data_IF_738586442049
#
_entry.id   IF_738586442049
#
_cell.length_a   1.000
_cell.length_b   1.000
_cell.length_c   1.000
_cell.angle_alpha   90.00
_cell.angle_beta   90.00
_cell.angle_gamma   90.00
#
_symmetry.space_group_name_H-M   'P 1'
#
loop_
_entity.id
_entity.type
_entity.pdbx_description
1 polymer ?
#
# COMPACT_ATOMS: atom_id res chain seq x y z
N UNK A 1 11.62 -52.27 3.56
CA UNK A 1 10.86 -50.79 3.28
C UNK A 1 11.63 -49.63 3.51
N UNK A 2 12.14 -48.92 2.66
CA UNK A 2 12.78 -47.85 2.96
C UNK A 2 11.79 -46.70 3.30
N UNK A 3 12.12 -45.50 4.22
CA UNK A 3 11.38 -44.02 4.26
C UNK A 3 11.30 -43.05 2.99
N UNK A 4 10.57 -43.01 2.56
CA UNK A 4 11.11 -41.55 1.42
C UNK A 4 11.62 -40.31 2.17
N UNK A 5 12.80 -40.29 1.68
CA UNK A 5 13.25 -38.53 2.22
C UNK A 5 13.18 -37.34 1.87
N UNK A 6 12.54 -36.78 2.54
CA UNK A 6 12.08 -35.51 2.21
C UNK A 6 12.92 -34.74 1.54
N UNK A 7 12.44 -33.56 -0.02
CA UNK A 7 13.09 -33.17 -0.66
C UNK A 7 13.29 -31.85 -0.11
N UNK A 8 14.58 -31.47 0.40
CA UNK A 8 15.07 -29.93 0.23
C UNK A 8 14.70 -29.12 -0.74
N UNK A 9 13.99 -28.24 -0.67
CA UNK A 9 13.49 -26.93 -1.59
C UNK A 9 14.25 -26.44 -1.17
N UNK A 10 15.60 -26.04 -2.44
CA UNK A 10 16.92 -25.19 -2.49
C UNK A 10 15.88 -23.60 -2.14
N UNK A 11 16.28 -22.88 -1.69
CA UNK A 11 15.67 -21.25 -1.35
C UNK A 11 16.80 -20.75 -2.69
N UNK A 12 16.48 -20.41 -3.62
CA UNK A 12 16.89 -19.42 -4.56
C UNK A 12 17.11 -18.54 -3.87
N UNK A 13 18.09 -17.98 -3.32
CA UNK A 13 18.72 -16.31 -3.37
C UNK A 13 18.14 -15.79 -4.54
N UNK A 14 17.34 -14.85 -4.30
CA UNK A 14 17.40 -14.03 -5.64
C UNK A 14 17.91 -12.80 -5.74
N UNK A 15 19.22 -12.77 -6.30
CA UNK A 15 19.96 -11.65 -6.10
C UNK A 15 19.08 -10.31 -6.62
N UNK A 16 18.97 -9.52 -5.93
CA UNK A 16 18.47 -7.83 -7.00
C UNK A 16 19.49 -7.65 -7.71
N UNK A 17 19.65 -7.48 -9.36
CA UNK A 17 20.32 -6.61 -9.90
C UNK A 17 19.38 -5.85 -10.51
N UNK A 18 20.18 -4.87 -9.89
CA UNK A 18 19.59 -3.29 -10.49
C UNK A 18 20.44 -3.77 -12.08
N UNK A 19 19.62 -3.58 -13.13
CA UNK A 19 20.51 -3.38 -14.38
C UNK A 19 20.25 -2.14 -14.87
N UNK A 20 21.84 -1.67 -15.37
CA UNK A 20 21.77 0.11 -15.36
C UNK A 20 21.45 0.01 -16.53
N UNK A 21 20.23 1.06 -16.87
CA UNK A 21 19.72 1.40 -18.09
C UNK A 21 20.84 2.54 -18.56
N UNK A 22 21.46 2.85 -19.73
CA UNK A 22 22.51 3.50 -19.92
C UNK A 22 21.69 4.97 -20.23
N UNK A 23 21.81 6.35 -19.76
CA UNK A 23 21.21 7.18 -20.37
C UNK A 23 21.19 7.20 -21.73
N UNK A 24 20.12 7.94 -22.99
CA UNK A 24 19.68 7.75 -23.78
C UNK A 24 20.00 9.52 -24.05
N UNK A 25 20.83 9.86 -24.95
CA UNK A 25 21.05 11.25 -25.12
C UNK A 25 20.01 12.17 -25.04
N UNK A 26 20.57 13.31 -24.38
CA UNK A 26 19.45 14.53 -23.66
C UNK A 26 19.26 15.55 -24.81
N UNK A 27 18.29 15.74 -25.57
CA UNK A 27 18.11 16.82 -26.17
C UNK A 27 17.42 18.28 -25.58
N UNK A 28 18.21 18.46 -25.12
CA UNK A 28 18.40 19.78 -24.91
C UNK A 28 16.96 21.15 -25.17
N UNK A 29 15.67 20.68 -24.51
CA UNK A 29 15.17 21.91 -24.50
C UNK A 29 15.04 23.08 -23.88
N UNK A 30 15.22 24.43 -24.17
CA UNK A 30 15.40 25.56 -23.27
C UNK A 30 13.84 26.08 -22.80
N UNK A 31 13.96 25.86 -21.52
CA UNK A 31 12.90 26.71 -20.83
C UNK A 31 13.45 27.03 -19.31
N UNK A 32 13.31 28.47 -19.18
CA UNK A 32 13.81 28.79 -17.80
C UNK A 32 13.09 28.58 -16.71
N UNK A 33 13.22 27.49 -16.29
CA UNK A 33 12.65 27.79 -14.49
C UNK A 33 13.25 28.42 -13.54
N UNK A 34 12.86 28.61 -13.05
CA UNK A 34 13.02 29.72 -11.61
C UNK A 34 13.81 28.55 -11.13
N UNK A 35 15.06 28.32 -10.38
CA UNK A 35 15.58 27.90 -9.64
C UNK A 35 15.32 28.21 -8.29
N UNK A 36 14.28 27.80 -7.31
CA UNK A 36 13.72 27.69 -5.66
C UNK A 36 15.29 27.48 -5.29
N UNK A 37 16.11 27.71 -5.01
CA UNK A 37 17.17 27.16 -3.76
C UNK A 37 16.20 27.32 -2.64
N UNK A 38 15.81 25.87 -2.11
CA UNK A 38 15.15 25.65 -0.88
C UNK A 38 16.56 25.08 0.12
N UNK A 39 17.40 25.75 0.41
CA UNK A 39 18.13 25.56 1.83
C UNK A 39 17.88 24.48 2.61
N UNK A 40 18.76 22.79 2.38
CA UNK A 40 18.76 21.48 3.30
C UNK A 40 17.52 21.76 4.29
N UNK A 41 16.46 21.22 4.82
CA UNK A 41 15.96 21.02 6.06
C UNK A 41 16.77 20.99 7.29
N UNK A 42 17.26 21.82 7.73
CA UNK A 42 17.87 21.87 8.92
C UNK A 42 17.32 20.93 9.91
N UNK A 43 18.56 19.89 10.13
CA UNK A 43 17.72 19.10 11.35
C UNK A 43 17.73 19.31 12.77
N UNK A 44 16.60 19.81 13.04
CA UNK A 44 16.40 20.72 14.46
C UNK A 44 15.70 19.52 14.44
N UNK A 45 16.58 17.96 15.06
CA UNK A 45 15.83 17.30 16.12
C UNK A 45 14.91 18.10 17.33
N UNK A 46 13.53 18.02 17.12
CA UNK A 46 13.22 18.63 18.41
C UNK A 46 13.24 17.82 19.88
N UNK A 47 13.86 18.39 20.45
CA UNK A 47 14.18 17.62 21.40
C UNK A 47 12.73 17.07 22.29
N UNK A 48 12.91 15.39 22.36
CA UNK A 48 11.58 14.93 22.86
C UNK A 48 10.82 14.66 24.01
N UNK A 49 9.62 16.44 23.32
CA UNK A 49 8.86 16.76 24.76
C UNK A 49 8.02 15.47 25.32
N UNK A 50 7.57 15.08 26.59
CA UNK A 50 7.25 13.84 27.08
C UNK A 50 5.56 14.55 26.84
N UNK A 51 4.82 14.22 25.53
CA UNK A 51 3.93 14.91 25.16
C UNK A 51 2.94 13.72 25.03
N UNK A 52 0.99 14.15 25.11
CA UNK A 52 0.03 12.77 24.63
C UNK A 52 0.50 12.14 23.19
N UNK A 53 0.62 10.95 23.06
CA UNK A 53 0.74 10.38 21.51
C UNK A 53 -0.05 10.84 20.86
N UNK A 54 0.46 11.22 20.00
CA UNK A 54 -0.32 11.68 18.64
C UNK A 54 -1.50 10.96 17.93
N UNK A 55 -1.77 9.71 18.14
CA UNK A 55 -3.14 9.14 18.19
C UNK A 55 -4.20 9.44 19.36
N UNK A 56 -3.98 9.87 20.31
CA UNK A 56 -4.45 10.99 21.42
C UNK A 56 -4.92 12.19 21.36
N UNK A 57 -3.59 12.87 20.22
CA UNK A 57 -3.58 14.23 19.98
C UNK A 57 -4.15 14.84 18.76
N UNK A 58 -4.78 13.76 17.99
CA UNK A 58 -5.11 14.38 17.24
C UNK A 58 -6.86 15.17 17.30
N UNK A 59 -6.86 16.31 16.62
CA UNK A 59 -8.09 16.94 16.63
C UNK A 59 -9.47 15.99 16.38
N UNK A 60 -10.42 15.75 17.27
CA UNK A 60 -11.52 15.17 16.87
C UNK A 60 -11.83 15.24 15.40
N UNK A 61 -11.98 14.29 14.67
CA UNK A 61 -12.16 14.29 13.17
C UNK A 61 -11.29 14.52 12.32
N UNK A 62 -10.02 15.15 12.84
CA UNK A 62 -8.82 14.52 11.58
C UNK A 62 -8.59 13.40 11.33
N UNK A 63 -8.60 12.63 10.33
CA UNK A 63 -7.55 11.37 9.81
C UNK A 63 -6.28 11.97 9.53
N UNK A 64 -5.72 10.60 9.71
CA UNK A 64 -3.79 10.82 9.45
C UNK A 64 -4.10 10.58 8.13
N UNK A 65 -3.45 11.69 7.41
CA UNK A 65 -2.34 10.76 6.08
C UNK A 65 -1.34 9.83 5.78
N UNK A 66 -1.84 9.61 4.53
CA UNK A 66 -0.74 8.17 4.44
C UNK A 66 -0.25 8.75 3.18
N UNK A 67 0.89 8.78 2.78
CA UNK A 67 1.51 9.44 1.62
C UNK A 67 1.90 8.49 0.68
N UNK A 68 1.53 8.78 -0.55
CA UNK A 68 2.24 7.70 -1.47
C UNK A 68 3.16 8.64 -2.31
N UNK A 69 3.93 8.02 -3.11
CA UNK A 69 4.54 8.81 -4.17
C UNK A 69 5.43 7.75 -5.62
N UNK A 70 5.37 8.17 -6.81
CA UNK A 70 5.53 7.50 -7.56
C UNK A 70 6.66 8.35 -8.90
N UNK A 71 6.95 7.35 -9.52
CA UNK A 71 8.10 7.69 -10.77
C UNK A 71 8.43 6.44 -12.10
N UNK A 72 7.66 7.47 -13.13
CA UNK A 72 7.59 6.62 -14.27
C UNK A 72 6.16 5.59 -14.42
N UNK A 73 5.61 5.75 -15.31
CA UNK A 73 4.71 4.29 -15.68
C UNK A 73 5.72 2.77 -15.53
N UNK A 74 4.94 1.94 -15.26
CA UNK A 74 3.79 1.79 -14.11
C UNK A 74 3.73 2.84 -12.74
N UNK A 75 4.32 2.98 -12.24
CA UNK A 75 4.30 2.96 -10.45
C UNK A 75 4.02 4.41 -10.73
N UNK A 76 3.53 5.75 -11.17
CA UNK A 76 2.64 6.76 -10.93
C UNK A 76 1.39 6.00 -11.27
N UNK A 77 1.55 5.71 -12.27
CA UNK A 77 -0.50 4.77 -12.09
C UNK A 77 -0.47 4.24 -11.41
N UNK A 78 0.02 3.34 -10.69
CA UNK A 78 -0.93 2.90 -9.83
C UNK A 78 -0.89 3.43 -8.38
N UNK A 79 -0.54 4.95 -8.57
CA UNK A 79 -0.97 5.65 -7.16
C UNK A 79 -1.96 7.35 -7.67
N UNK A 80 -2.15 6.94 -8.56
CA UNK A 80 -2.76 8.12 -9.86
C UNK A 80 -4.06 8.39 -9.50
N UNK A 81 -4.96 7.18 -8.65
CA UNK A 81 -6.58 7.83 -8.53
C UNK A 81 -6.43 8.37 -7.05
N UNK A 82 -5.00 8.23 -6.14
CA UNK A 82 -4.61 8.81 -4.47
C UNK A 82 -4.54 10.30 -5.21
N UNK A 83 -3.97 10.98 -6.08
CA UNK A 83 -3.38 12.49 -6.49
C UNK A 83 -5.08 13.12 -6.59
N UNK A 84 -4.47 14.30 -5.34
CA UNK A 84 -5.46 15.26 -5.01
C UNK A 84 -6.03 16.09 -6.19
N UNK A 85 -4.69 16.34 -7.22
CA UNK A 85 -4.39 17.12 -8.05
C UNK A 85 -5.50 17.06 -9.55
N UNK A 86 -6.50 17.62 -10.03
CA UNK A 86 -7.31 17.36 -10.79
C UNK A 86 -6.69 17.13 -11.95
N UNK A 87 -5.48 17.54 -12.38
CA UNK A 87 -4.80 17.84 -14.06
C UNK A 87 -4.37 16.63 -13.75
N UNK A 88 -4.11 15.79 -13.28
CA UNK A 88 -3.24 14.37 -12.68
C UNK A 88 -4.55 13.45 -12.46
N UNK A 89 -5.35 13.61 -11.97
CA UNK A 89 -6.22 12.60 -11.66
C UNK A 89 -8.04 13.10 -12.32
N UNK A 90 -8.25 13.15 -13.74
CA UNK A 90 -9.44 13.58 -14.03
C UNK A 90 -10.77 13.29 -13.33
N UNK A 91 -10.34 11.74 -12.88
CA UNK A 91 -11.77 10.89 -12.44
C UNK A 91 -11.88 11.64 -10.60
N UNK A 92 -11.32 12.42 -10.27
CA UNK A 92 -11.17 12.76 -9.35
C UNK A 92 -10.53 11.75 -8.15
N UNK A 93 -10.20 12.62 -6.74
CA UNK A 93 -9.43 12.03 -5.49
C UNK A 93 -10.55 11.22 -5.27
N UNK A 94 -9.68 9.83 -5.23
CA UNK A 94 -10.67 9.06 -3.96
C UNK A 94 -9.43 8.48 -2.53
N UNK A 95 -9.15 9.50 -2.37
CA UNK A 95 -8.65 9.21 -0.80
C UNK A 95 -8.63 9.50 0.34
N UNK A 96 -9.92 10.61 0.19
CA UNK A 96 -11.19 10.78 1.23
C UNK A 96 -11.49 9.98 2.03
N UNK A 97 -11.01 9.43 3.43
CA UNK A 97 -11.37 8.54 4.10
C UNK A 97 -11.19 7.02 3.58
N UNK A 98 -10.33 6.85 2.75
CA UNK A 98 -9.88 5.60 1.82
C UNK A 98 -10.96 4.53 2.00
N UNK A 99 -11.66 4.30 1.27
CA UNK A 99 -12.56 2.25 1.59
C UNK A 99 -13.03 2.80 3.25
N UNK A 100 -13.29 3.95 3.96
CA UNK A 100 -14.20 3.98 5.57
C UNK A 100 -13.15 3.54 6.40
N UNK A 101 -11.84 3.17 5.98
CA UNK A 101 -10.98 3.19 7.26
C UNK A 101 -9.95 3.84 7.91
N UNK A 102 -10.77 5.19 7.70
CA UNK A 102 -10.40 6.23 8.34
C UNK A 102 -8.89 7.17 8.29
N UNK A 103 -8.21 6.94 7.41
CA UNK A 103 -7.53 7.70 6.59
C UNK A 103 -7.36 8.40 5.42
N UNK A 104 -6.73 9.59 5.26
CA UNK A 104 -7.02 10.15 3.90
C UNK A 104 -5.14 9.98 3.18
N UNK A 105 -5.51 9.53 2.06
CA UNK A 105 -4.69 9.15 1.33
C UNK A 105 -4.55 10.12 0.06
N UNK A 106 -2.88 10.10 -0.08
CA UNK A 106 -2.43 11.08 -1.06
C UNK A 106 -1.13 10.91 -2.14
N UNK A 107 -1.43 11.20 -3.45
CA UNK A 107 -0.04 10.30 -3.90
C UNK A 107 0.59 11.73 -4.83
N UNK A 108 1.85 12.04 -4.72
CA UNK A 108 1.87 13.11 -5.97
C UNK A 108 3.25 12.11 -6.89
N UNK A 109 3.32 12.51 -7.44
CA UNK A 109 4.81 12.68 -8.99
C UNK A 109 4.71 13.21 -10.10
N UNK A 110 5.26 13.18 -10.90
CA UNK A 110 5.67 13.65 -12.21
C UNK A 110 4.82 12.91 -12.93
N UNK A 111 4.48 14.13 -13.73
CA UNK A 111 3.75 13.35 -15.29
C UNK A 111 4.68 13.62 -16.43
N UNK A 112 4.56 12.43 -17.51
CA UNK A 112 5.29 13.00 -18.50
C UNK A 112 4.10 13.08 -19.82
N UNK A 113 4.86 12.90 -20.82
CA UNK A 113 4.15 13.50 -22.49
C UNK A 113 5.27 12.58 -23.37
N UNK A 114 4.96 11.42 -23.64
CA UNK A 114 3.39 10.84 -23.75
C UNK A 114 3.37 10.23 -22.52
N UNK A 115 1.99 10.07 -22.03
CA UNK A 115 1.97 9.09 -20.68
C UNK A 115 2.37 8.12 -20.49
N UNK A 116 2.97 7.67 -21.93
CA UNK A 116 3.13 6.12 -21.52
C UNK A 116 5.13 5.81 -21.03
N UNK A 117 5.56 7.03 -21.39
CA UNK A 117 6.95 7.26 -21.39
C UNK A 117 7.78 6.59 -20.17
N UNK A 118 8.63 5.95 -20.07
CA UNK A 118 9.19 5.40 -19.27
C UNK A 118 10.63 5.94 -18.96
N UNK A 119 10.87 7.10 -19.88
CA UNK A 119 12.28 7.34 -19.28
C UNK A 119 12.82 8.94 -20.43
N UNK A 120 11.67 9.57 -20.28
CA UNK A 120 11.49 10.79 -20.81
C UNK A 120 11.80 12.16 -19.82
N UNK A 121 13.30 12.06 -19.81
CA UNK A 121 13.49 13.34 -18.67
C UNK A 121 13.19 13.41 -16.95
N UNK A 122 13.05 14.29 -17.22
CA UNK A 122 12.55 14.73 -15.16
C UNK A 122 11.17 14.81 -15.41
N UNK A 123 9.72 14.86 -16.02
CA UNK A 123 8.66 14.89 -15.99
C UNK A 123 8.09 16.76 -15.71
N UNK A 124 6.97 16.62 -15.06
CA UNK A 124 6.77 18.02 -15.14
C UNK A 124 5.86 18.11 -13.53
N UNK A 125 5.53 18.56 -13.02
CA UNK A 125 5.07 18.49 -11.78
C UNK A 125 5.53 18.25 -10.54
N UNK A 126 4.81 17.85 -9.13
CA UNK A 126 5.86 17.34 -8.00
C UNK A 126 6.41 16.40 -8.24
N UNK A 127 7.86 16.25 -7.54
CA UNK A 127 8.62 14.99 -7.20
C UNK A 127 9.25 15.12 -8.55
N UNK A 128 9.45 16.01 -9.62
CA UNK A 128 10.33 15.77 -10.89
C UNK A 128 11.46 14.50 -11.20
N UNK A 129 12.01 14.01 -11.74
CA UNK A 129 12.85 13.38 -11.66
C UNK A 129 14.58 13.97 -11.70
N UNK A 130 14.79 14.60 -10.97
CA UNK A 130 15.56 15.71 -10.59
C UNK A 130 15.78 15.06 -8.32
N UNK A 131 17.22 15.21 -8.20
CA UNK A 131 17.78 15.48 -7.25
C UNK A 131 17.29 16.57 -6.32
N UNK A 132 16.92 17.51 -6.94
CA UNK A 132 16.96 18.75 -6.17
C UNK A 132 15.77 18.99 -5.76
N UNK A 133 15.19 18.93 -7.35
CA UNK A 133 13.02 19.04 -6.88
C UNK A 133 12.82 18.29 -6.44
N UNK A 134 12.88 17.11 -6.35
CA UNK A 134 12.55 15.84 -5.72
C UNK A 134 12.85 16.67 -3.97
N UNK A 135 13.72 16.93 -3.20
CA UNK A 135 14.38 17.61 -2.43
C UNK A 135 13.16 18.52 -1.83
N UNK A 136 13.06 19.54 -2.90
CA UNK A 136 12.77 20.77 -2.87
C UNK A 136 11.15 20.73 -2.70
N UNK A 137 10.27 19.69 -3.38
CA UNK A 137 8.69 18.41 -3.17
C UNK A 137 8.73 18.19 -2.02
N UNK A 138 9.45 17.32 -1.86
CA UNK A 138 9.17 16.13 -0.63
C UNK A 138 9.13 16.66 0.53
N UNK A 139 9.80 17.04 1.25
CA UNK A 139 10.02 17.69 2.78
C UNK A 139 8.95 18.95 2.68
N UNK A 140 8.66 19.88 2.40
CA UNK A 140 7.37 20.56 2.41
C UNK A 140 6.07 19.72 2.06
N UNK A 141 5.93 18.82 0.99
CA UNK A 141 4.99 17.67 1.32
C UNK A 141 4.78 17.02 2.53
N UNK A 142 5.90 16.32 3.02
CA UNK A 142 5.42 15.37 4.28
C UNK A 142 5.34 16.29 5.58
N UNK A 143 6.15 18.06 5.65
CA UNK A 143 5.68 18.23 6.98
C UNK A 143 4.24 18.95 6.39
N UNK A 144 3.73 19.07 5.79
CA UNK A 144 2.29 19.94 5.43
C UNK A 144 1.44 18.36 5.62
N UNK A 145 1.46 17.23 5.24
CA UNK A 145 1.15 16.22 5.85
C UNK A 145 0.98 15.42 7.09
N UNK A 146 2.27 15.60 7.54
CA UNK A 146 2.73 15.03 8.79
C UNK A 146 2.10 13.72 8.41
N UNK A 147 2.75 12.59 7.68
CA UNK A 147 2.03 11.40 7.16
C UNK A 147 2.05 10.51 8.61
N UNK A 148 1.13 9.49 8.76
CA UNK A 148 1.49 8.32 9.87
C UNK A 148 2.13 7.10 8.94
N UNK A 149 2.08 7.13 7.61
CA UNK A 149 2.53 6.43 7.10
C UNK A 149 3.33 6.76 5.33
N UNK A 150 4.51 6.20 4.85
CA UNK A 150 5.11 6.82 3.58
C UNK A 150 5.19 5.24 2.81
N UNK A 151 4.56 5.40 1.74
CA UNK A 151 4.82 3.82 0.39
C UNK A 151 5.26 5.21 -0.63
N UNK A 152 6.58 5.11 -0.68
CA UNK A 152 7.08 4.94 -1.79
C UNK A 152 7.49 4.27 -3.43
N UNK A 153 6.45 4.52 -4.39
CA UNK A 153 7.07 3.88 -5.76
C UNK A 153 7.86 4.21 -6.82
N UNK A 154 8.63 3.27 -7.21
CA UNK A 154 9.34 3.58 -8.33
C UNK A 154 9.29 2.58 -9.80
N UNK A 155 9.74 2.64 -11.19
CA UNK A 155 10.01 1.96 -11.89
C UNK A 155 11.07 1.11 -11.86
N UNK A 156 10.83 -0.30 -11.92
CA UNK A 156 11.65 -1.57 -11.78
C UNK A 156 12.21 -1.84 -13.15
N UNK A 157 13.70 -2.13 -13.62
CA UNK A 157 14.13 -2.57 -14.69
C UNK A 157 13.75 -3.75 -15.18
N UNK A 158 12.63 -4.74 -14.00
CA UNK A 158 12.09 -5.92 -13.85
C UNK A 158 10.85 -6.31 -14.68
N UNK A 159 10.83 -7.44 -14.89
CA UNK A 159 9.48 -7.13 -16.42
C UNK A 159 7.95 -6.85 -14.89
N UNK A 160 7.52 -7.95 -14.43
CA UNK A 160 6.43 -8.33 -13.56
C UNK A 160 6.65 -8.46 -12.27
N UNK A 161 7.46 -7.63 -11.53
CA UNK A 161 8.10 -8.17 -10.09
C UNK A 161 7.33 -6.67 -9.25
N UNK A 162 6.72 -6.90 -8.05
CA UNK A 162 6.38 -6.44 -7.34
C UNK A 162 7.52 -6.45 -5.89
N UNK A 163 8.56 -5.74 -5.82
CA UNK A 163 9.71 -5.57 -5.53
C UNK A 163 9.64 -4.82 -3.85
N UNK A 164 9.40 -5.41 -2.81
CA UNK A 164 9.31 -4.69 -1.56
C UNK A 164 11.29 -4.50 -1.10
N UNK A 165 11.20 -3.19 -1.02
CA UNK A 165 12.89 -3.25 -0.64
C UNK A 165 12.99 -2.95 0.75
N UNK A 166 13.85 -3.92 1.58
CA UNK A 166 14.51 -3.72 2.62
C UNK A 166 15.24 -2.40 3.64
N UNK A 167 15.50 -2.41 2.84
CA UNK A 167 16.97 -1.21 3.04
C UNK A 167 17.39 0.04 1.93
N UNK A 168 17.43 0.97 2.51
CA UNK A 168 17.82 2.45 1.92
C UNK A 168 19.13 3.06 2.03
N UNK A 169 20.26 3.24 1.59
CA UNK A 169 21.39 3.84 1.40
C UNK A 169 21.64 5.30 1.74
N UNK A 170 22.25 5.53 2.49
CA UNK A 170 22.53 7.46 2.53
C UNK A 170 24.19 7.26 1.68
N UNK A 171 23.90 7.60 0.37
CA UNK A 171 24.85 7.52 -0.68
C UNK A 171 25.58 8.63 -0.82
N UNK A 172 26.75 8.45 -0.98
CA UNK A 172 27.80 9.62 -1.43
C UNK A 172 27.90 9.63 -3.16
N UNK A 173 27.88 8.61 -3.88
CA UNK A 173 27.52 8.39 -5.01
C UNK A 173 26.25 7.96 -5.77
N UNK A 174 25.72 8.76 -6.84
CA UNK A 174 24.11 8.71 -7.15
C UNK A 174 24.73 8.46 -8.65
N UNK A 175 23.30 8.11 -9.88
CA UNK A 175 23.78 8.08 -10.86
C UNK A 175 23.02 9.85 -11.33
N UNK A 176 23.73 9.84 -12.55
CA UNK A 176 23.64 11.17 -12.62
C UNK A 176 21.86 11.20 -12.72
N UNK A 177 21.29 12.39 -12.60
CA UNK A 177 20.05 12.64 -13.19
C UNK A 177 20.34 13.68 -14.65
N UNK A 178 18.89 14.33 -14.66
CA UNK A 178 19.01 15.19 -16.33
C UNK A 178 19.05 16.54 -16.04
N UNK A 179 19.44 17.34 -14.54
CA UNK A 179 19.54 18.14 -14.83
C UNK A 179 20.48 18.87 -13.80
N UNK A 180 21.35 19.90 -13.82
CA UNK A 180 22.28 20.20 -13.28
C UNK A 180 21.59 20.84 -11.91
N UNK A 181 22.38 20.33 -10.83
CA UNK A 181 23.57 19.71 -10.35
C UNK A 181 23.40 18.19 -11.18
N UNK A 182 23.66 17.33 -11.36
CA UNK A 182 23.25 16.03 -11.59
C UNK A 182 23.29 14.89 -10.88
N UNK A 183 23.53 15.14 -9.25
CA UNK A 183 23.59 14.34 -8.64
C UNK A 183 22.74 15.22 -7.40
N UNK A 184 22.65 14.77 -6.17
CA UNK A 184 22.26 15.25 -4.95
C UNK A 184 23.22 16.19 -4.36
N UNK A 185 23.02 17.62 -4.14
CA UNK A 185 23.95 18.24 -3.27
C UNK A 185 23.19 18.78 -2.24
N UNK A 186 23.91 18.46 -0.26
CA UNK A 186 24.70 17.41 -0.76
C UNK A 186 24.66 16.21 -0.94
N UNK A 187 26.01 15.65 -0.99
CA UNK A 187 25.59 13.63 -1.09
C UNK A 187 26.77 13.25 -0.12
N UNK A 188 26.23 12.58 1.09
CA UNK A 188 25.25 12.46 1.06
C UNK A 188 24.10 12.89 1.34
N UNK A 189 22.59 13.12 0.95
CA UNK A 189 21.48 13.62 1.64
C UNK A 189 21.27 14.09 2.85
N UNK A 190 21.80 13.13 3.71
CA UNK A 190 21.22 12.89 5.07
C UNK A 190 22.71 12.93 5.64
N UNK A 191 22.89 14.21 6.55
CA UNK A 191 24.43 14.73 7.00
C UNK A 191 24.21 14.52 8.62
N UNK A 192 22.75 13.69 9.13
CA UNK A 192 22.73 13.71 10.32
C UNK A 192 23.28 11.94 10.98
N UNK A 193 23.76 11.05 9.55
CA UNK A 193 24.42 9.96 9.87
C UNK A 193 25.30 10.05 9.24
N UNK A 194 26.47 9.31 9.27
CA UNK A 194 27.60 9.06 8.41
C UNK A 194 27.35 8.04 6.97
N UNK A 195 27.82 8.71 6.04
CA UNK A 195 27.55 8.05 4.82
C UNK A 195 27.75 6.83 4.65
N UNK A 196 27.42 5.85 3.87
CA UNK A 196 26.73 4.67 3.83
C UNK A 196 25.96 4.00 4.76
N UNK A 197 25.24 4.91 5.85
CA UNK A 197 24.04 4.32 6.79
C UNK A 197 23.48 3.52 5.91
N UNK A 198 22.78 2.67 6.49
CA UNK A 198 21.55 2.22 6.04
C UNK A 198 20.07 2.20 6.79
N UNK A 199 19.22 2.83 6.15
CA UNK A 199 18.00 2.48 7.34
C UNK A 199 16.82 1.62 6.51
N UNK A 200 16.24 0.89 7.08
CA UNK A 200 15.51 -0.16 6.96
C UNK A 200 14.42 0.50 6.54
N UNK A 201 13.66 -0.24 6.27
CA UNK A 201 12.31 -0.24 5.52
C UNK A 201 11.40 -0.74 7.03
N UNK A 202 10.27 0.09 7.51
CA UNK A 202 9.70 -0.38 8.75
C UNK A 202 8.03 -0.74 7.78
N UNK A 203 7.94 -1.04 6.50
CA UNK A 203 6.77 -1.63 6.04
C UNK A 203 6.65 -2.42 6.47
N UNK A 204 5.48 -3.23 6.62
CA UNK A 204 5.11 -4.79 6.89
C UNK A 204 5.31 -5.37 6.03
N UNK A 205 6.86 -5.20 4.68
CA UNK A 205 7.09 -6.03 3.88
C UNK A 205 6.90 -7.57 3.72
N UNK A 206 6.48 -8.31 4.46
CA UNK A 206 6.51 -9.74 4.07
C UNK A 206 4.71 -10.02 4.21
N UNK A 207 4.18 -9.19 4.70
CA UNK A 207 2.79 -9.24 4.42
C UNK A 207 2.33 -8.47 3.35
N UNK A 208 2.72 -7.38 3.00
CA UNK A 208 2.33 -7.59 1.54
C UNK A 208 3.02 -7.60 0.51
N UNK A 209 3.60 -8.72 0.91
CA UNK A 209 3.94 -9.86 -0.19
C UNK A 209 3.12 -10.90 -0.52
N UNK A 210 2.73 -11.54 1.07
CA UNK A 210 2.29 -12.41 0.78
C UNK A 210 0.30 -12.25 0.44
N UNK A 211 0.05 -10.72 0.97
CA UNK A 211 -1.25 -10.37 0.27
C UNK A 211 -1.13 -10.35 -1.10
N UNK A 212 -0.25 -9.89 -1.68
CA UNK A 212 -0.40 -9.51 -3.40
C UNK A 212 0.00 -10.90 -4.12
N UNK A 213 1.00 -11.38 -3.41
CA UNK A 213 0.67 -12.77 -4.53
C UNK A 213 -0.37 -13.89 -3.79
N UNK A 214 -1.15 -13.78 -2.63
CA UNK A 214 -2.29 -14.62 -2.16
C UNK A 214 -3.89 -14.09 -3.13
N UNK A 215 -3.39 -13.05 -3.30
CA UNK A 215 -4.68 -12.30 -4.44
C UNK A 215 -4.52 -12.57 -6.00
N UNK A 216 -3.21 -13.27 -6.09
CA UNK A 216 -3.04 -14.21 -7.59
C UNK A 216 -3.46 -12.96 -9.15
N UNK A 217 -2.92 -11.45 -8.47
CA UNK A 217 -2.66 -10.75 -9.56
C UNK A 217 -1.75 -10.79 -10.83
N UNK A 218 -1.11 -12.02 -11.01
CA UNK A 218 -0.30 -12.56 -12.50
C UNK A 218 0.84 -11.52 -12.25
N UNK A 219 1.70 -11.37 -10.45
CA UNK A 219 2.77 -10.45 -10.46
C UNK A 219 3.61 -11.49 -9.56
N UNK A 220 4.72 -11.08 -9.45
CA UNK A 220 5.81 -11.84 -8.54
C UNK A 220 6.38 -10.85 -7.37
N UNK A 221 5.76 -10.96 -6.41
CA UNK A 221 5.99 -9.96 -5.02
C UNK A 221 6.70 -11.14 -4.38
N UNK A 222 7.61 -10.35 -4.02
CA UNK A 222 9.01 -10.65 -3.38
C UNK A 222 9.51 -9.11 -2.54
N UNK A 223 10.39 -9.49 -1.03
CA UNK A 223 11.28 -8.88 -0.37
C UNK A 223 12.71 -8.92 -1.29
N UNK A 224 13.20 -7.66 -1.22
CA UNK A 224 14.57 -7.69 -1.72
C UNK A 224 15.33 -6.89 -0.63
N UNK A 225 16.19 -8.22 -0.02
CA UNK A 225 16.67 -8.04 0.87
C UNK A 225 18.40 -6.94 0.82
N UNK A 226 18.89 -7.04 -0.59
CA UNK A 226 20.40 -6.25 -0.72
C UNK A 226 19.69 -4.95 -0.33
N UNK A 227 19.11 -4.23 -0.30
CA UNK A 227 18.60 -2.85 -0.39
C UNK A 227 19.39 -1.56 -1.25
N UNK A 228 19.97 -2.20 -2.50
CA UNK A 228 20.29 -1.66 -3.79
C UNK A 228 19.51 -1.27 -4.49
N UNK A 229 18.41 -0.28 -4.40
CA UNK A 229 17.43 1.00 -5.26
C UNK A 229 18.17 1.48 -6.88
N UNK A 230 19.73 0.99 -6.98
CA UNK A 230 20.34 1.37 -8.28
C UNK A 230 20.91 2.53 -7.95
N UNK A 231 20.94 3.45 -7.17
CA UNK A 231 21.49 4.96 -6.52
C UNK A 231 20.78 5.65 -7.47
N UNK A 232 20.01 5.63 -8.16
CA UNK A 232 19.14 6.71 -9.07
C UNK A 232 18.23 7.39 -8.10
N UNK A 233 17.08 8.07 -8.76
CA UNK A 233 16.12 8.77 -8.00
C UNK A 233 15.15 7.47 -7.00
N UNK A 234 14.84 6.78 -8.11
CA UNK A 234 13.93 5.39 -7.30
C UNK A 234 14.52 5.29 -5.74
N UNK A 235 15.70 4.84 -5.46
CA UNK A 235 16.82 4.88 -4.19
C UNK A 235 16.56 6.73 -3.34
N UNK A 236 16.57 7.13 -4.30
CA UNK A 236 16.82 8.40 -3.66
C UNK A 236 15.59 9.06 -2.92
N UNK A 237 14.08 8.66 -3.82
CA UNK A 237 12.82 9.27 -2.81
C UNK A 237 12.53 8.31 -1.48
N UNK A 238 13.13 6.95 -1.85
CA UNK A 238 12.88 5.57 -1.03
C UNK A 238 13.95 6.18 0.43
N UNK A 239 14.74 6.74 -0.11
CA UNK A 239 15.83 7.08 1.42
C UNK A 239 14.89 8.41 1.91
N UNK A 240 14.58 9.18 1.32
CA UNK A 240 14.00 10.36 1.57
C UNK A 240 12.70 9.79 2.46
N UNK A 241 11.69 9.23 2.28
CA UNK A 241 10.83 8.24 2.98
C UNK A 241 11.14 7.58 4.21
N UNK A 242 12.53 6.88 4.35
CA UNK A 242 12.90 6.46 5.66
C UNK A 242 13.76 7.18 6.46
N UNK A 243 14.04 8.03 5.63
CA UNK A 243 14.56 9.29 6.89
C UNK A 243 13.48 9.83 7.33
N UNK A 244 12.43 10.27 6.56
CA UNK A 244 11.31 10.86 7.25
C UNK A 244 10.88 10.07 8.59
N UNK A 245 10.87 8.78 8.43
CA UNK A 245 10.09 8.02 9.21
C UNK A 245 11.12 8.06 10.56
N UNK A 246 12.35 8.20 10.21
CA UNK A 246 13.73 7.71 11.17
C UNK A 246 13.47 9.25 12.28
N UNK A 247 13.77 10.08 11.45
CA UNK A 247 13.15 11.48 12.20
C UNK A 247 11.69 11.82 13.32
N UNK A 248 10.61 11.03 13.14
CA UNK A 248 9.87 11.38 13.65
C UNK A 248 9.06 9.92 13.93
N UNK A 249 9.85 8.77 14.45
CA UNK A 249 9.56 7.16 14.75
C UNK A 249 9.26 7.36 16.45
N UNK A 250 8.86 8.59 17.35
CA UNK A 250 8.15 8.69 18.71
C UNK A 250 7.32 8.60 18.00
N UNK A 251 6.41 7.54 19.21
CA UNK A 251 4.29 7.82 19.17
C UNK A 251 4.65 9.53 20.01
N UNK A 252 5.37 9.96 20.60
CA UNK A 252 5.39 11.36 21.11
C UNK A 252 5.51 12.57 20.41
N UNK A 253 6.23 12.03 19.46
CA UNK A 253 6.18 13.07 18.07
C UNK A 253 5.10 13.53 17.24
N UNK A 254 4.65 15.18 17.12
CA UNK A 254 3.00 15.25 16.80
C UNK A 254 2.91 14.83 15.36
N UNK A 255 4.67 14.78 14.75
CA UNK A 255 4.58 13.95 13.35
C UNK A 255 4.90 12.86 13.00
N UNK A 256 4.62 11.69 14.57
CA UNK A 256 4.85 10.31 14.57
C UNK A 256 4.64 9.59 13.01
N UNK A 257 5.73 9.04 12.56
CA UNK A 257 5.17 8.35 11.15
C UNK A 257 5.69 6.74 11.59
N UNK A 258 4.65 6.18 11.26
CA UNK A 258 4.84 4.79 11.90
C UNK A 258 5.44 3.45 11.03
N UNK A 259 5.11 3.96 9.53
CA UNK A 259 6.00 3.04 8.68
C UNK A 259 6.35 4.26 7.76
N UNK A 260 7.25 3.39 7.07
CA UNK A 260 8.04 3.83 5.38
C UNK A 260 9.04 2.55 5.03
N UNK A 261 8.75 3.25 3.19
CA UNK A 261 9.86 1.99 2.64
C UNK A 261 9.38 2.45 1.38
N UNK A 262 9.72 1.44 0.27
CA UNK A 262 9.68 1.73 -1.59
C UNK A 262 9.03 0.54 -1.38
N UNK A 263 8.60 0.33 -2.91
CA UNK A 263 8.28 -0.63 -3.25
C UNK A 263 8.93 -0.31 -5.23
N UNK A 264 9.82 -1.27 -5.79
CA UNK A 264 10.25 -1.43 -6.93
C UNK A 264 8.78 -2.03 -7.66
N UNK A 265 8.23 -1.15 -9.11
CA UNK A 265 7.09 -1.85 -9.73
C UNK A 265 7.64 -2.37 -11.31
N UNK A 266 7.69 -3.08 -11.88
CA UNK A 266 7.75 -3.92 -12.83
C UNK A 266 7.55 -3.60 -14.07
N UNK A 267 8.54 -2.79 -14.67
CA UNK A 267 7.82 -1.86 -15.99
C UNK A 267 6.81 -2.31 -16.87
N UNK A 268 6.70 -3.66 -17.15
CA UNK A 268 5.75 -4.46 -17.90
C UNK A 268 4.25 -4.87 -17.43
N UNK A 269 4.46 -4.09 -15.76
CA UNK A 269 2.92 -4.61 -15.13
C UNK A 269 1.94 -3.78 -16.07
N UNK A 270 0.79 -4.44 -16.10
CA UNK A 270 -0.36 -3.32 -17.16
C UNK A 270 -0.99 -2.61 -15.61
N UNK A 271 -1.32 -1.28 -16.14
CA UNK A 271 -1.91 -0.72 -15.22
C UNK A 271 -2.85 -0.58 -14.35
N UNK A 272 -3.85 -1.57 -14.65
CA UNK A 272 -5.21 -2.31 -14.09
C UNK A 272 -4.24 -3.18 -12.33
N UNK A 273 -3.12 -4.02 -13.04
CA UNK A 273 -2.64 -4.87 -12.09
C UNK A 273 -1.77 -3.88 -10.87
N UNK A 274 -1.07 -3.06 -11.14
CA UNK A 274 -0.34 -2.37 -10.85
C UNK A 274 -0.69 -1.22 -9.83
N UNK A 275 -2.47 -0.74 -9.90
CA UNK A 275 -3.27 -0.04 -9.19
C UNK A 275 -3.58 -0.64 -8.18
N UNK A 276 -4.04 -2.40 -8.54
CA UNK A 276 -4.58 -3.51 -7.68
C UNK A 276 -3.63 -4.27 -6.39
N UNK A 277 -2.42 -4.20 -7.11
CA UNK A 277 -1.32 -4.53 -5.88
C UNK A 277 -1.07 -3.08 -4.93
N UNK A 278 -1.15 -2.13 -5.75
CA UNK A 278 -0.58 -0.88 -5.00
C UNK A 278 -1.63 -0.40 -3.73
N UNK A 279 -3.05 -0.95 -4.07
CA UNK A 279 -4.21 -0.86 -3.20
C UNK A 279 -4.44 -2.09 -2.32
N UNK A 280 -3.73 -3.42 -2.49
CA UNK A 280 -3.59 -4.23 -1.86
C UNK A 280 -2.30 -3.64 -0.64
N UNK A 281 -1.32 -3.26 -0.79
CA UNK A 281 -0.21 -2.84 -0.29
C UNK A 281 -0.77 -1.87 0.99
N UNK A 282 -1.38 -0.66 0.69
CA UNK A 282 -1.79 0.24 1.13
C UNK A 282 -3.04 -0.23 1.92
N UNK A 283 -3.93 -1.30 2.32
CA UNK A 283 -4.58 -2.19 2.95
C UNK A 283 -3.76 -3.20 3.77
N UNK A 284 -2.66 -3.76 3.59
CA UNK A 284 -1.86 -4.04 4.38
C UNK A 284 -0.87 -3.06 4.99
N UNK A 285 -0.90 -1.94 4.69
CA UNK A 285 0.37 -0.70 5.51
C UNK A 285 -1.21 -0.25 6.30
N UNK A 286 -2.16 0.11 6.42
CA UNK A 286 -3.31 0.80 7.24
C UNK A 286 -3.52 -0.46 7.94
N UNK A 287 -3.28 -2.10 7.77
CA UNK A 287 -3.76 -2.98 9.34
C UNK A 287 -2.63 -2.85 10.07
N UNK A 288 -1.17 -3.02 9.51
CA UNK A 288 -0.22 -2.26 10.51
C UNK A 288 -0.21 -1.54 11.27
N UNK A 289 -0.23 -0.39 10.39
CA UNK A 289 -0.40 1.22 11.62
C UNK A 289 -1.77 1.15 12.42
N UNK A 290 -2.90 0.54 12.12
CA UNK A 290 -4.29 -0.18 13.00
C UNK A 290 -3.28 -0.53 14.55
N UNK A 291 -2.51 -1.86 14.04
CA UNK A 291 -1.81 -2.51 15.32
C UNK A 291 -1.04 -2.03 16.10
N UNK A 292 -0.28 -1.21 14.90
CA UNK A 292 0.53 -0.31 16.29
C UNK A 292 0.28 0.52 16.94
N UNK A 293 -1.19 1.44 16.41
CA UNK A 293 -1.85 2.49 17.06
C UNK A 293 -3.04 1.74 18.22
N UNK A 294 -2.81 0.49 18.53
CA UNK A 294 -4.00 -0.29 19.18
C UNK A 294 -5.52 0.24 18.93
N UNK A 295 -5.70 -0.13 17.26
CA UNK A 295 -6.60 0.46 16.87
C UNK A 295 -7.13 -1.32 16.51
N UNK A 296 -6.70 -2.08 16.14
CA UNK A 296 -6.87 -3.61 15.51
C UNK A 296 -6.32 -4.81 15.93
N UNK A 297 -7.30 -5.38 16.42
CA UNK A 297 -7.02 -7.16 16.43
C UNK A 297 -6.56 -7.29 15.57
N UNK A 298 -6.05 -8.96 15.32
CA UNK A 298 -5.34 -9.71 14.26
C UNK A 298 -6.53 -9.71 13.00
N UNK A 299 -6.53 -8.95 12.05
CA UNK A 299 -6.67 -10.00 11.00
C UNK A 299 -6.32 -10.70 10.23
N UNK A 300 -6.40 -11.50 10.03
CA UNK A 300 -5.91 -12.80 9.06
C UNK A 300 -6.49 -13.32 7.55
N UNK A 301 -5.95 -12.07 6.10
CA UNK A 301 -6.52 -12.68 5.06
C UNK A 301 -6.17 -14.11 4.71
N UNK A 302 -7.27 -14.53 3.93
CA UNK A 302 -6.56 -16.31 3.80
C UNK A 302 -7.77 -16.78 2.60
N UNK A 303 -7.20 -18.13 2.14
CA UNK A 303 -8.20 -18.83 0.83
C UNK A 303 -8.30 -17.55 -0.26
N UNK A 304 -7.63 -17.98 -1.73
CA UNK A 304 -7.35 -17.19 -2.67
C UNK A 304 -8.73 -16.57 -2.99
N UNK A 305 -8.66 -15.77 -3.86
CA UNK A 305 -9.56 -15.11 -5.28
C UNK A 305 -9.52 -15.80 -6.55
N UNK A 306 -10.39 -16.04 -6.90
CA UNK A 306 -11.02 -16.56 -8.13
C UNK A 306 -11.33 -15.36 -9.14
N UNK A 307 -10.48 -14.99 -10.64
CA UNK A 307 -10.78 -14.22 -11.36
C UNK A 307 -12.71 -14.14 -11.53
N UNK A 308 -13.27 -12.87 -12.13
CA UNK A 308 -15.02 -12.82 -12.25
C UNK A 308 -14.57 -11.99 -13.31
N UNK A 309 -16.16 -11.72 -13.30
CA UNK A 309 -15.94 -10.63 -15.07
C UNK A 309 -15.49 -9.18 -15.32
N UNK A 310 -15.30 -8.91 -14.03
CA UNK A 310 -14.37 -7.67 -14.09
C UNK A 310 -12.85 -7.81 -14.51
N UNK A 311 -12.28 -9.00 -14.54
CA UNK A 311 -11.04 -9.58 -14.88
C UNK A 311 -10.73 -9.92 -13.45
N UNK A 312 -9.92 -9.54 -12.77
CA UNK A 312 -9.08 -9.87 -11.15
C UNK A 312 -10.09 -10.14 -10.07
N UNK A 313 -10.11 -11.46 -9.31
CA UNK A 313 -11.23 -11.66 -8.46
C UNK A 313 -11.39 -10.67 -7.33
N UNK A 314 -12.86 -10.47 -6.99
CA UNK A 314 -12.98 -9.30 -6.10
C UNK A 314 -12.81 -9.81 -4.16
N UNK A 315 -11.66 -8.73 -3.50
CA UNK A 315 -11.28 -8.74 -2.24
C UNK A 315 -12.10 -8.54 -1.50
N UNK A 316 -12.25 -8.97 0.03
CA UNK A 316 -12.80 -8.58 1.00
C UNK A 316 -11.49 -8.35 1.78
N UNK A 317 -11.39 -6.47 2.71
CA UNK A 317 -10.74 -6.28 3.18
C UNK A 317 -11.55 -5.73 4.86
N UNK A 318 -10.89 -5.26 6.26
CA UNK A 318 -11.49 -5.26 6.53
C UNK A 318 -10.95 -3.66 7.08
N UNK A 319 -11.21 -3.10 7.78
CA UNK A 319 -11.31 -1.77 8.52
C UNK A 319 -11.84 -1.57 9.68
N UNK A 320 -11.22 -0.33 9.88
CA UNK A 320 -11.81 -0.30 11.58
C UNK A 320 -10.88 -0.83 12.71
N UNK A 321 -11.53 -1.81 13.78
CA UNK A 321 -11.04 -2.49 14.97
C UNK A 321 -12.16 -3.79 15.47
N UNK A 322 -11.50 -4.36 15.25
CA UNK A 322 -11.92 -5.55 16.31
C UNK A 322 -12.45 -5.64 17.44
N UNK A 323 -12.21 -4.44 18.01
CA UNK A 323 -12.78 -4.22 19.75
C UNK A 323 -14.20 -4.23 19.34
N UNK A 324 -15.00 -4.59 20.55
CA UNK A 324 -16.17 -4.68 20.50
C UNK A 324 -16.67 -3.51 21.13
N UNK A 325 -16.25 -2.81 21.92
CA UNK A 325 -16.24 -1.84 22.71
C UNK A 325 -16.25 -0.46 21.59
N UNK A 326 -15.47 -0.85 20.64
CA UNK A 326 -15.47 0.57 19.70
C UNK A 326 -16.34 0.04 18.90
N UNK A 327 -16.83 -1.03 18.53
CA UNK A 327 -17.51 -1.04 17.53
C UNK A 327 -18.01 -0.22 16.19
N UNK A 328 -16.70 -0.24 15.49
CA UNK A 328 -16.37 0.21 14.50
C UNK A 328 -15.65 -0.54 13.32
N UNK A 329 -15.84 -2.10 13.35
CA UNK A 329 -15.85 -2.59 12.48
C UNK A 329 -16.74 -2.55 10.76
N UNK A 330 -15.51 -2.49 9.77
CA UNK A 330 -15.85 -1.64 8.68
C UNK A 330 -15.69 -3.38 7.47
N UNK A 331 -16.08 -3.45 6.66
CA UNK A 331 -15.62 -4.29 5.20
C UNK A 331 -16.15 -3.70 4.61
N UNK A 332 -14.94 -3.71 3.10
CA UNK A 332 -15.03 -3.17 1.64
C UNK A 332 -14.70 -4.45 0.98
N UNK A 333 -15.44 -4.33 -0.19
CA UNK A 333 -15.58 -5.44 -1.24
C UNK A 333 -14.90 -4.93 -2.73
N UNK A 334 -13.73 -5.22 -3.28
CA UNK A 334 -13.22 -4.20 -4.09
C UNK A 334 -13.28 -5.22 -5.06
N UNK A 335 -12.51 -4.92 -6.12
CA UNK A 335 -13.04 -5.47 -7.92
C UNK A 335 -13.78 -6.33 -7.93
N UNK A 336 -15.05 -6.72 -7.21
CA UNK A 336 -16.64 -7.26 -8.19
C UNK A 336 -16.65 -6.87 -9.20
N UNK A 337 -17.78 -7.35 -10.11
CA UNK A 337 -18.50 -7.01 -10.81
C UNK A 337 -19.15 -5.88 -10.32
N UNK A 338 -19.35 -4.76 -11.17
CA UNK A 338 -20.72 -3.63 -10.82
C UNK A 338 -21.80 -4.21 -10.97
N UNK A 339 -22.49 -3.29 -9.94
CA UNK A 339 -24.09 -3.55 -9.61
C UNK A 339 -24.73 -4.95 -9.51
N UNK A 340 -23.71 -5.37 -8.97
CA UNK A 340 -23.92 -6.99 -8.35
C UNK A 340 -24.38 -7.21 -6.86
N UNK A 341 -25.64 -7.81 -6.85
CA UNK A 341 -26.02 -8.52 -5.26
C UNK A 341 -24.73 -9.24 -5.04
N UNK A 342 -24.46 -9.48 -3.77
CA UNK A 342 -23.37 -10.08 -2.88
C UNK A 342 -24.14 -10.22 -0.97
N UNK A 343 -23.58 -11.50 -0.57
CA UNK A 343 -23.92 -11.30 1.06
C UNK A 343 -22.58 -11.51 1.68
N UNK A 344 -22.52 -10.67 2.61
CA UNK A 344 -21.61 -10.60 3.57
C UNK A 344 -21.79 -11.73 4.40
N UNK A 345 -21.43 -13.07 4.78
CA UNK A 345 -21.74 -13.78 5.98
C UNK A 345 -20.21 -14.17 6.63
N UNK A 346 -20.12 -14.88 7.93
CA UNK A 346 -19.21 -15.29 8.66
C UNK A 346 -19.76 -16.94 9.62
N UNK A 347 -18.70 -17.35 10.52
CA UNK A 347 -18.44 -18.65 10.41
C UNK A 347 -17.61 -19.30 11.60
N UNK A 348 -17.87 -20.09 12.36
CA UNK A 348 -16.83 -20.20 13.20
C UNK A 348 -15.36 -21.10 13.03
N UNK A 349 -15.25 -21.46 11.65
CA UNK A 349 -13.85 -22.06 11.22
C UNK A 349 -14.21 -22.01 9.72
N UNK A 350 -12.89 -21.97 9.19
CA UNK A 350 -12.20 -22.13 7.86
C UNK A 350 -12.99 -23.52 6.87
N UNK A 351 -13.42 -23.27 5.99
CA UNK A 351 -13.39 -24.07 4.97
C UNK A 351 -12.63 -23.94 3.67
N UNK A 352 -12.45 -24.57 2.60
CA UNK A 352 -12.24 -24.75 1.11
C UNK A 352 -13.68 -25.65 0.40
N UNK A 353 -14.26 -25.24 -0.11
CA UNK A 353 -15.41 -25.95 -0.97
C UNK A 353 -15.66 -24.84 -2.30
N UNK A 354 -15.60 -26.04 -3.62
CA UNK A 354 -16.06 -24.89 -4.53
C UNK A 354 -17.49 -24.78 -4.45
N UNK A 355 -17.27 -23.29 -5.05
CA UNK A 355 -18.75 -22.51 -5.18
C UNK A 355 -18.75 -21.55 -6.14
N UNK A 356 -19.00 -21.96 -7.31
CA UNK A 356 -19.22 -20.95 -8.93
C UNK A 356 -17.93 -20.80 -9.29
N UNK A 357 -17.28 -20.17 -9.82
CA UNK A 357 -16.16 -19.62 -10.43
C UNK A 357 -14.88 -19.77 -9.17
N UNK A 358 -15.06 -19.61 -7.72
CA UNK A 358 -14.40 -19.32 -6.39
C UNK A 358 -14.66 -20.62 -5.28
N UNK A 359 -14.63 -20.03 -4.40
CA UNK A 359 -14.92 -21.17 -3.02
C UNK A 359 -15.06 -20.57 -1.97
N UNK A 360 -16.41 -21.23 -1.04
CA UNK A 360 -16.58 -21.05 0.07
C UNK A 360 -15.20 -21.12 1.03
N UNK A 361 -15.10 -20.44 2.08
CA UNK A 361 -13.72 -20.44 2.46
C UNK A 361 -14.18 -20.46 4.34
N UNK A 362 -15.39 -20.10 4.33
CA UNK A 362 -15.95 -20.27 6.07
C UNK A 362 -16.38 -21.29 5.97
N UNK A 363 -16.36 -21.72 7.35
CA UNK A 363 -17.61 -23.54 6.86
C UNK A 363 -18.96 -23.08 7.42
N UNK A 364 -19.95 -24.52 7.82
CA UNK A 364 -21.12 -23.94 8.17
C UNK A 364 -21.06 -24.49 9.64
N UNK A 365 -21.63 -24.01 10.52
CA UNK A 365 -23.04 -23.02 10.44
C UNK A 365 -22.76 -21.83 9.31
N UNK A 366 -22.74 -20.74 8.69
CA UNK A 366 -22.39 -19.45 7.97
C UNK A 366 -24.08 -18.55 8.84
N UNK A 367 -23.37 -17.78 9.20
CA UNK A 367 -24.80 -16.90 9.67
C UNK A 367 -24.37 -15.82 8.87
N UNK A 368 -25.56 -14.98 7.76
CA UNK A 368 -25.69 -14.23 7.12
C UNK A 368 -25.96 -12.53 7.79
N UNK A 369 -25.13 -11.88 7.14
CA UNK A 369 -25.43 -10.21 8.02
C UNK A 369 -26.35 -9.45 6.67
N UNK A 370 -27.30 -9.02 7.14
CA UNK A 370 -28.61 -8.31 6.61
C UNK A 370 -27.65 -6.90 6.73
N UNK A 371 -28.49 -6.51 5.90
CA UNK A 371 -29.09 -6.72 4.57
C UNK A 371 -27.87 -6.92 3.28
N UNK A 372 -28.40 -7.42 1.78
CA UNK A 372 -27.75 -7.56 1.09
C UNK A 372 -27.07 -6.19 0.24
N UNK A 373 -25.47 -6.88 0.19
CA UNK A 373 -24.42 -5.33 -0.02
C UNK A 373 -24.85 -5.90 -2.00
N UNK A 374 -24.63 -5.01 -2.17
CA UNK A 374 -25.13 -4.14 -3.38
C UNK A 374 -23.47 -3.31 -3.88
N UNK A 375 -22.54 -3.96 -5.43
CA UNK A 375 -21.55 -3.46 -5.14
C UNK A 375 -22.12 -2.10 -6.53
N UNK A 376 -21.43 -0.86 -6.40
CA UNK A 376 -21.47 0.31 -7.21
C UNK A 376 -21.12 0.09 -8.54
N UNK A 377 -21.16 1.38 -9.42
CA UNK A 377 -20.52 1.20 -10.58
C UNK A 377 -18.77 0.70 -11.03
N UNK A 378 -18.72 1.27 -10.15
CA UNK A 378 -16.61 0.35 -9.65
C UNK A 378 -16.67 -0.90 -9.34
N UNK A 379 -17.72 -1.47 -8.97
CA UNK A 379 -17.72 -3.20 -8.26
C UNK A 379 -17.14 -3.25 -6.88
N UNK A 380 -17.34 -1.80 -6.27
CA UNK A 380 -16.94 -1.51 -4.83
C UNK A 380 -18.30 -1.94 -3.83
N UNK A 381 -18.29 -2.25 -2.62
CA UNK A 381 -19.39 -2.34 -1.82
C UNK A 381 -18.25 -2.43 -0.12
N UNK A 382 -19.36 -1.30 0.46
CA UNK A 382 -18.73 -1.03 2.02
C UNK A 382 -19.69 -1.53 3.05
N UNK A 383 -19.38 -2.02 4.35
CA UNK A 383 -20.23 -2.30 5.28
C UNK A 383 -19.67 -2.20 6.37
N UNK A 384 -20.02 -1.34 7.36
CA UNK A 384 -19.86 -0.86 8.94
C UNK A 384 -20.97 -1.87 9.99
N UNK A 385 -20.23 -2.99 10.15
CA UNK A 385 -21.21 -3.86 11.41
C UNK A 385 -21.40 -3.22 12.92
N UNK A 386 -22.41 -3.51 13.15
CA UNK A 386 -23.22 -3.06 14.89
C UNK A 386 -23.26 -4.26 15.07
N UNK A 387 -21.97 -4.33 16.11
CA UNK A 387 -21.28 -5.68 16.98
C UNK A 387 -22.26 -5.57 18.00
N UNK A 388 -23.64 -4.71 18.67
CA UNK A 388 -23.95 -4.70 19.26
C UNK A 388 -25.58 -5.09 18.80
N UNK A 389 -25.76 -5.60 18.17
CA UNK A 389 -26.99 -5.76 17.58
C UNK A 389 -26.86 -7.08 16.94
N UNK A 390 -28.14 -7.75 16.81
CA UNK A 390 -28.23 -9.14 15.62
C UNK A 390 -27.88 -9.57 14.73
N UNK A 391 -26.93 -10.23 14.04
CA UNK A 391 -26.97 -11.59 14.94
C UNK A 391 -25.63 -11.50 15.90
N UNK A 392 -24.85 -10.28 15.90
CA UNK A 392 -23.57 -10.14 16.39
C UNK A 392 -23.75 -10.59 17.72
N UNK A 393 -24.81 -10.04 18.63
CA UNK A 393 -25.31 -9.45 20.11
C UNK A 393 -25.31 -10.75 20.43
N UNK A 394 -25.95 -11.70 20.29
CA UNK A 394 -26.36 -12.82 21.03
C UNK A 394 -26.69 -14.03 19.75
N UNK A 395 -26.97 -15.44 21.07
CA UNK A 395 -27.04 -16.60 20.50
C UNK A 395 -25.89 -17.57 20.17
N UNK A 396 -26.24 -18.30 19.26
CA UNK A 396 -24.79 -19.05 19.48
C UNK A 396 -23.47 -18.61 18.50
N UNK A 397 -24.11 -17.51 17.38
CA UNK A 397 -23.24 -16.61 16.93
C UNK A 397 -22.68 -15.44 17.20
N UNK A 398 -23.16 -15.44 18.69
CA UNK A 398 -22.74 -14.17 19.15
C UNK A 398 -21.16 -14.01 19.38
N UNK A 399 -20.51 -12.90 19.17
CA UNK A 399 -19.08 -12.23 18.82
C UNK A 399 -18.80 -11.46 20.28
N UNK A 400 -17.79 -12.73 20.29
CA UNK A 400 -17.47 -12.17 22.13
C UNK A 400 -15.80 -11.84 22.39
N UNK A 401 -15.67 -11.70 23.10
CA UNK A 401 -14.28 -10.85 23.39
C UNK A 401 -13.27 -12.58 23.46
N UNK A 402 -12.04 -12.39 22.71
CA UNK A 402 -11.19 -13.10 22.68
C UNK A 402 -12.17 -14.55 21.45
N UNK A 403 -13.00 -14.47 20.45
CA UNK A 403 -13.76 -15.14 20.18
C UNK A 403 -12.87 -14.92 18.65
N UNK A 404 -12.68 -16.05 18.06
CA UNK A 404 -12.06 -16.26 16.35
C UNK A 404 -13.51 -16.62 15.74
N UNK A 405 -13.92 -15.31 14.53
CA UNK A 405 -14.48 -15.74 13.35
C UNK A 405 -14.18 -15.93 12.13
N UNK A 406 -14.34 -16.01 11.09
CA UNK A 406 -14.20 -15.80 9.60
C UNK A 406 -15.69 -15.56 8.87
N UNK A 407 -14.79 -13.89 8.19
CA UNK A 407 -15.78 -13.73 6.91
C UNK A 407 -15.61 -13.60 5.64
N UNK A 408 -16.37 -13.87 4.95
CA UNK A 408 -16.36 -13.79 3.14
C UNK A 408 -17.75 -13.45 2.89
N UNK A 409 -17.45 -12.58 1.50
CA UNK A 409 -18.22 -12.13 0.76
C UNK A 409 -18.82 -13.22 -0.13
N UNK A 410 -19.92 -13.69 -0.73
CA UNK A 410 -20.63 -14.59 -1.93
C UNK A 410 -21.13 -13.70 -2.96
N UNK A 411 -20.57 -13.72 -3.90
CA UNK A 411 -21.60 -12.56 -5.00
C UNK A 411 -21.86 -12.96 -6.39
N UNK A 412 -22.77 -11.97 -7.04
CA UNK A 412 -23.14 -12.75 -8.24
C UNK A 412 -22.05 -12.67 -9.58
N UNK A 413 -21.99 -13.11 -10.51
CA UNK A 413 -21.02 -12.90 -11.49
C UNK A 413 -21.86 -13.33 -12.70
N UNK A 414 -22.51 -12.85 -13.23
CA UNK A 414 -23.31 -13.52 -13.96
C UNK A 414 -22.55 -14.06 -15.36
N UNK A 415 -21.91 -13.46 -15.88
CA UNK A 415 -20.87 -13.47 -17.10
C UNK A 415 -19.48 -13.86 -16.91
N UNK A 416 -18.93 -14.21 -15.68
CA UNK A 416 -17.11 -14.48 -15.34
C UNK A 416 -17.48 -15.74 -14.60
N UNK A 417 -18.58 -16.79 -14.45
CA UNK A 417 -19.00 -18.02 -13.69
C UNK A 417 -20.39 -18.74 -14.36
N UNK A 418 -20.09 -20.42 -14.79
CA UNK A 418 -20.63 -20.90 -15.75
C UNK A 418 -22.42 -20.88 -14.66
N UNK A 419 -22.17 -21.07 -13.18
CA UNK A 419 -23.12 -20.81 -12.43
C UNK A 419 -23.34 -19.22 -12.48
N UNK A 420 -22.59 -18.39 -12.46
CA UNK A 420 -23.19 -16.87 -12.35
C UNK A 420 -23.00 -16.33 -10.82
N UNK A 421 -22.10 -17.11 -9.97
CA UNK A 421 -21.36 -17.19 -8.80
C UNK A 421 -20.34 -17.27 -8.41
N UNK A 422 -19.38 -16.14 -7.76
CA UNK A 422 -18.34 -16.21 -7.08
C UNK A 422 -18.25 -16.07 -5.50
N UNK A 423 -17.23 -15.82 -5.20
CA UNK A 423 -16.50 -15.33 -3.85
C UNK A 423 -15.44 -14.62 -3.58
N UNK A 424 -14.86 -13.81 -2.53
CA UNK A 424 -14.12 -13.18 -2.33
C UNK A 424 -12.86 -13.95 -1.70
N UNK A 425 -11.68 -13.32 -1.39
CA UNK A 425 -11.09 -14.29 0.23
C UNK A 425 -11.86 -14.73 1.86
N UNK A 426 -11.48 -15.53 1.93
CA UNK A 426 -11.57 -15.05 3.74
C UNK A 426 -10.93 -13.79 4.36
N UNK A 427 -11.15 -13.53 5.94
CA UNK A 427 -10.88 -13.06 6.39
C UNK A 427 -11.08 -13.31 8.04
N UNK A 428 -10.06 -14.16 8.45
CA UNK A 428 -10.10 -14.36 10.09
C UNK A 428 -9.92 -13.00 10.86
N UNK A 429 -11.02 -13.07 11.84
CA UNK A 429 -10.85 -11.96 12.73
C UNK A 429 -10.64 -12.53 14.21
N UNK A 430 -9.74 -12.10 15.14
CA UNK A 430 -9.99 -12.16 16.28
C UNK A 430 -10.12 -10.72 17.03
N UNK A 431 -11.39 -11.32 17.79
CA UNK A 431 -11.99 -9.75 18.68
C UNK A 431 -11.51 -9.33 20.03
N UNK A 432 -10.99 -8.28 19.83
CA UNK A 432 -10.66 -7.96 21.62
C UNK A 432 -12.16 -7.03 21.95
N UNK A 433 -11.75 -6.92 23.37
CA UNK A 433 -12.94 -6.64 24.32
C UNK A 433 -13.08 -4.82 23.66
#
# INVERSE_FOLDING_TARGET
>A
MPSPIRSLTSFSMLVCLGAFAAPAEAQMGASGVLVRRLDPPQSNLPGVTSGTPRAQSMAAGARPAILLTGYWPPSNEAVRRFSPNPAQNPLGWIGANWEGRGYDVYAYFPEFTPPTCTSCGTGVGDLTVDYQDTTADFWPIANALQPIAIMTFSRSSATLNWELEMNQYNRTTWVNDYVAPLQPNPAPPDNTVPAGTLRPSTLPVQEIVDDVNDANAGLNAFVCLSGNGGGFLSEFIAYLGVWYQAIHASPQDPAWCVAAGHTHVGRNIPWPQAQRAAEISLRTLIRHVDRTLGRSAAFNLYCETNANSAGLGAMLSPGGSSSIANNDLAWSVNYAPANVNGFLYYGPAQANVPYGAGALCVAAPRQRVAPVLVTDASGVAQRVLDLTAAPFAAGSNAVLAGSTWYFQVAYRDPTGAANGLNATNGVQVVFAP
#
